data_IF_810815672069
#
_entry.id   IF_810815672069
#
_cell.length_a   1.000
_cell.length_b   1.000
_cell.length_c   1.000
_cell.angle_alpha   90.00
_cell.angle_beta   90.00
_cell.angle_gamma   90.00
#
_symmetry.space_group_name_H-M   'P 1'
#
loop_
_entity.id
_entity.type
_entity.pdbx_description
1 polymer ?
#
# COMPACT_ATOMS: atom_id res chain seq x y z
N UNK A 1 34.29 25.56 -20.72
CA UNK A 1 34.05 26.78 -21.18
C UNK A 1 32.81 27.37 -21.56
N UNK A 2 32.51 27.08 -22.72
CA UNK A 2 30.56 27.40 -23.51
C UNK A 2 30.01 26.91 -22.49
N UNK A 3 29.99 25.50 -22.51
CA UNK A 3 28.79 24.92 -21.22
C UNK A 3 28.98 25.40 -19.78
N UNK A 4 30.23 25.85 -19.21
CA UNK A 4 30.72 26.43 -17.35
C UNK A 4 29.19 27.94 -17.83
N UNK A 5 30.02 28.31 -18.68
CA UNK A 5 29.06 29.84 -18.82
C UNK A 5 27.72 29.53 -19.06
N UNK A 6 27.04 28.90 -19.68
CA UNK A 6 25.73 28.62 -20.14
C UNK A 6 25.22 28.14 -18.93
N UNK A 7 25.67 27.60 -18.21
CA UNK A 7 25.08 26.41 -17.05
C UNK A 7 25.14 27.53 -15.56
N UNK A 8 26.23 28.71 -15.62
CA UNK A 8 25.87 30.26 -14.78
C UNK A 8 25.29 31.11 -14.90
N UNK A 9 25.02 30.87 -16.31
CA UNK A 9 24.04 32.18 -16.48
C UNK A 9 22.47 31.27 -15.97
N UNK A 10 22.11 30.07 -16.46
CA UNK A 10 20.60 29.98 -16.23
C UNK A 10 20.78 29.10 -15.22
N UNK A 11 21.61 28.86 -13.89
CA UNK A 11 21.76 28.27 -12.92
C UNK A 11 21.41 26.55 -12.96
N UNK A 12 21.91 25.70 -13.71
CA UNK A 12 21.19 24.84 -14.02
C UNK A 12 22.99 24.00 -13.88
N UNK A 13 22.92 22.63 -13.31
CA UNK A 13 24.01 21.95 -13.85
C UNK A 13 24.70 21.70 -15.31
N UNK A 14 25.98 21.59 -15.81
CA UNK A 14 26.77 21.82 -16.84
C UNK A 14 26.11 19.84 -17.29
N UNK A 15 25.88 19.03 -16.23
CA UNK A 15 25.44 17.27 -16.63
C UNK A 15 23.84 17.92 -17.22
N UNK A 16 23.35 18.69 -16.70
CA UNK A 16 21.69 19.02 -17.11
C UNK A 16 22.03 19.52 -18.92
N UNK A 17 22.66 20.69 -18.87
CA UNK A 17 22.78 21.16 -20.20
C UNK A 17 23.18 20.16 -21.01
N UNK A 18 24.38 19.08 -20.88
CA UNK A 18 24.69 18.28 -21.68
C UNK A 18 23.54 16.77 -21.68
N UNK A 19 22.29 17.03 -20.89
CA UNK A 19 21.31 15.96 -20.85
C UNK A 19 21.90 14.31 -20.14
N UNK A 20 23.14 14.65 -19.58
CA UNK A 20 23.66 13.81 -18.77
C UNK A 20 23.05 13.83 -17.42
N UNK A 21 22.03 14.61 -17.05
CA UNK A 21 21.47 14.29 -15.29
C UNK A 21 20.36 13.03 -15.42
N UNK A 22 21.03 12.28 -14.82
CA UNK A 22 19.69 11.05 -14.92
C UNK A 22 18.21 11.89 -14.38
N UNK A 23 17.32 12.29 -15.42
CA UNK A 23 15.69 12.40 -15.34
C UNK A 23 15.55 11.63 -14.73
N UNK A 24 15.67 11.47 -13.44
CA UNK A 24 14.23 10.63 -12.93
C UNK A 24 13.08 11.39 -13.10
N UNK A 25 12.46 11.23 -14.18
CA UNK A 25 10.98 11.97 -14.30
C UNK A 25 10.86 10.52 -15.52
N UNK A 26 10.98 9.37 -14.90
CA UNK A 26 10.01 8.30 -15.47
C UNK A 26 8.80 8.91 -15.54
N UNK A 27 8.81 8.89 -16.95
CA UNK A 27 7.01 9.62 -17.49
C UNK A 27 5.92 8.91 -16.92
N UNK A 28 5.21 9.30 -15.73
CA UNK A 28 4.42 8.64 -15.52
C UNK A 28 3.01 8.75 -16.16
N UNK A 29 2.81 8.14 -17.24
CA UNK A 29 2.10 7.89 -18.55
C UNK A 29 0.43 8.03 -18.09
N UNK A 30 0.19 7.22 -16.69
CA UNK A 30 -0.91 6.96 -16.01
C UNK A 30 -1.53 8.07 -14.94
N UNK A 31 -2.81 8.76 -15.13
CA UNK A 31 -2.91 9.80 -14.27
C UNK A 31 -3.10 9.34 -13.09
N UNK A 32 -3.66 8.12 -12.63
CA UNK A 32 -4.06 7.45 -11.39
C UNK A 32 -2.59 7.60 -10.58
N UNK A 33 -1.61 6.78 -11.25
CA UNK A 33 -0.46 7.16 -10.77
C UNK A 33 0.62 8.47 -10.17
N UNK A 34 0.49 9.28 -10.88
CA UNK A 34 0.38 10.37 -10.64
C UNK A 34 -0.37 10.97 -9.19
N UNK A 35 -1.57 10.95 -9.02
CA UNK A 35 -2.65 11.28 -8.47
C UNK A 35 -2.28 10.53 -6.55
N UNK A 36 -1.82 9.36 -6.61
CA UNK A 36 -1.04 8.78 -5.93
C UNK A 36 0.20 8.89 -5.33
N UNK A 37 1.21 8.94 -5.97
CA UNK A 37 2.45 9.90 -5.61
C UNK A 37 1.67 11.12 -5.15
N UNK A 38 1.33 12.36 -5.85
CA UNK A 38 0.59 13.51 -5.44
C UNK A 38 0.19 13.62 -4.10
N UNK A 39 -0.58 12.95 -3.60
CA UNK A 39 -1.61 12.28 -2.57
C UNK A 39 -0.57 11.98 -1.41
N UNK A 40 0.47 11.05 -1.72
CA UNK A 40 1.58 10.63 -0.45
C UNK A 40 2.56 11.60 -0.35
N UNK A 41 2.90 12.54 -1.28
CA UNK A 41 3.98 13.75 -1.41
C UNK A 41 2.92 15.17 -0.35
N UNK A 42 1.68 15.17 -0.60
CA UNK A 42 1.31 15.83 0.58
C UNK A 42 1.04 15.44 1.92
N UNK A 43 1.25 14.42 1.96
CA UNK A 43 1.02 13.62 3.48
C UNK A 43 2.40 13.76 4.05
N UNK A 44 3.21 13.63 3.04
CA UNK A 44 4.88 13.42 3.68
C UNK A 44 5.33 14.86 3.83
N UNK A 45 4.71 16.24 3.10
CA UNK A 45 4.93 17.32 3.60
C UNK A 45 3.96 17.98 4.81
N UNK A 46 2.99 17.69 5.02
CA UNK A 46 2.71 17.71 6.15
C UNK A 46 3.67 16.85 7.93
N UNK A 47 4.55 16.13 7.47
CA UNK A 47 5.26 15.46 8.66
C UNK A 47 6.30 16.58 9.13
N UNK A 48 6.73 16.56 10.57
CA UNK A 48 6.03 16.36 11.35
C UNK A 48 4.65 16.80 11.41
N UNK A 49 3.76 16.49 11.85
CA UNK A 49 2.40 16.84 12.12
C UNK A 49 2.05 18.10 13.52
N UNK A 50 1.61 19.03 13.52
CA UNK A 50 1.30 19.83 14.51
C UNK A 50 0.77 19.59 15.84
N UNK A 51 0.59 18.05 16.22
CA UNK A 51 -0.25 17.28 17.46
C UNK A 51 0.95 16.99 18.01
N UNK A 52 0.34 16.38 19.25
CA UNK A 52 0.96 16.23 20.21
C UNK A 52 2.19 14.73 20.42
N UNK A 53 2.88 14.47 20.87
CA UNK A 53 4.07 13.59 20.68
C UNK A 53 3.16 12.30 20.29
N UNK A 54 2.26 11.87 21.41
CA UNK A 54 1.27 10.38 21.61
C UNK A 54 0.48 10.44 20.07
N UNK A 55 -0.07 11.64 19.48
CA UNK A 55 -0.99 11.53 18.26
C UNK A 55 -0.13 11.94 17.67
N UNK A 56 1.02 12.38 17.21
CA UNK A 56 1.59 12.11 16.18
C UNK A 56 2.03 11.17 15.63
N UNK A 57 2.75 10.30 16.47
CA UNK A 57 3.05 8.75 16.25
C UNK A 57 1.67 8.27 16.25
N UNK A 58 0.59 8.07 17.45
CA UNK A 58 -0.79 7.31 16.59
C UNK A 58 -0.90 7.35 15.25
N UNK A 59 -1.22 8.44 14.54
CA UNK A 59 -1.29 9.01 13.43
C UNK A 59 0.11 8.17 12.01
N UNK A 60 0.83 8.19 12.29
CA UNK A 60 2.44 8.22 11.27
C UNK A 60 2.03 6.09 11.88
N UNK A 61 1.57 5.57 12.90
CA UNK A 61 1.84 4.07 13.08
C UNK A 61 0.12 3.62 12.64
N UNK A 62 -0.66 4.33 12.43
CA UNK A 62 -1.85 3.75 11.67
C UNK A 62 -1.80 4.20 9.83
N UNK A 63 -0.78 4.96 9.82
CA UNK A 63 -0.60 5.30 8.19
C UNK A 63 0.28 4.14 8.05
N UNK A 64 1.16 3.50 8.74
CA UNK A 64 1.89 2.37 8.48
C UNK A 64 1.34 1.15 7.99
N UNK A 65 0.38 1.18 8.82
CA UNK A 65 -0.68 0.24 9.19
C UNK A 65 -1.54 -0.42 7.46
N UNK A 66 -2.22 1.16 7.39
CA UNK A 66 -2.51 1.16 6.15
C UNK A 66 -1.92 0.64 4.78
N UNK A 67 -0.92 1.24 4.83
CA UNK A 67 0.29 1.46 3.23
C UNK A 67 0.82 -0.27 3.80
N UNK A 68 0.91 -0.98 4.53
CA UNK A 68 1.13 -2.55 4.99
C UNK A 68 0.17 -3.03 4.53
N UNK A 69 -1.18 -3.01 5.28
CA UNK A 69 -2.00 -3.93 4.74
C UNK A 69 -2.83 -3.34 3.02
N UNK A 70 -2.55 -2.54 2.45
CA UNK A 70 -2.61 -2.34 1.00
C UNK A 70 -2.00 -3.22 0.39
N UNK A 71 -0.11 -3.22 0.83
CA UNK A 71 0.85 -3.77 0.32
C UNK A 71 0.08 -5.80 0.52
N UNK A 72 -0.12 -6.46 1.52
CA UNK A 72 -0.68 -7.55 1.51
C UNK A 72 -2.19 -7.93 0.39
N UNK A 73 -2.86 -6.65 0.89
CA UNK A 73 -4.05 -6.73 -0.44
C UNK A 73 -4.08 -7.05 -1.82
N UNK A 74 -2.48 -6.48 -2.40
CA UNK A 74 -2.25 -6.22 -3.35
C UNK A 74 -1.64 -7.53 -3.98
N UNK A 75 -1.05 -8.11 -2.91
CA UNK A 75 -0.28 -9.45 -3.34
C UNK A 75 -1.51 -10.53 -3.35
N UNK A 76 -2.39 -11.09 -2.78
CA UNK A 76 -3.67 -12.00 -2.64
C UNK A 76 -4.41 -11.12 -3.26
N UNK A 77 -4.55 -10.40 -3.83
CA UNK A 77 -5.65 -9.71 -5.06
C UNK A 77 -5.10 -9.70 -6.35
N UNK A 78 -3.86 -9.91 -6.67
CA UNK A 78 -2.91 -10.22 -7.71
C UNK A 78 -3.20 -11.75 -8.08
N UNK A 79 -3.08 -12.57 -7.02
CA UNK A 79 -3.19 -14.04 -6.84
C UNK A 79 -4.15 -14.71 -6.99
N UNK A 80 -5.26 -13.92 -6.64
CA UNK A 80 -6.95 -14.50 -6.92
C UNK A 80 -7.08 -14.25 -8.44
N UNK A 81 -6.47 -13.02 -9.07
CA UNK A 81 -6.94 -12.47 -10.47
C UNK A 81 -6.60 -13.34 -11.04
N UNK A 82 -4.93 -14.21 -11.03
CA UNK A 82 -4.47 -14.92 -11.82
C UNK A 82 -5.17 -16.44 -12.04
N UNK A 83 -5.49 -16.33 -10.21
CA UNK A 83 -5.63 -17.73 -10.61
C UNK A 83 -7.08 -18.73 -10.11
N UNK A 84 -8.01 -17.58 -10.12
CA UNK A 84 -9.30 -17.79 -9.95
C UNK A 84 -10.85 -16.98 -10.58
N UNK A 85 -10.15 -15.65 -11.44
CA UNK A 85 -10.82 -14.51 -12.13
C UNK A 85 -11.20 -15.44 -13.27
N UNK A 86 -12.36 -15.95 -13.83
CA UNK A 86 -12.70 -16.16 -15.11
C UNK A 86 -11.64 -17.13 -15.15
N UNK A 87 -11.49 -18.56 -14.52
CA UNK A 87 -10.50 -19.92 -15.02
C UNK A 87 -11.29 -20.53 -15.22
N UNK A 88 -11.04 -21.39 -16.07
CA UNK A 88 -12.26 -22.36 -16.89
C UNK A 88 -11.52 -24.17 -16.47
N UNK A 89 -10.58 -24.45 -15.69
CA UNK A 89 -9.51 -25.36 -15.43
C UNK A 89 -9.85 -26.05 -14.39
N UNK A 90 -10.79 -25.46 -13.21
CA UNK A 90 -10.92 -25.65 -12.16
C UNK A 90 -12.10 -26.68 -11.61
N UNK A 91 -12.86 -27.23 -13.22
CA UNK A 91 -14.20 -27.83 -12.84
C UNK A 91 -14.31 -29.56 -12.32
N UNK A 92 -12.78 -29.87 -12.26
CA UNK A 92 -13.32 -31.42 -11.87
C UNK A 92 -12.87 -31.02 -10.17
N UNK A 93 -12.25 -29.89 -9.52
CA UNK A 93 -11.60 -29.83 -8.36
C UNK A 93 -12.93 -28.96 -8.14
N UNK A 94 -13.47 -28.39 -8.32
CA UNK A 94 -15.24 -27.83 -7.77
C UNK A 94 -15.82 -28.99 -7.82
N UNK A 95 -15.92 -29.61 -8.48
CA UNK A 95 -17.21 -30.62 -8.52
C UNK A 95 -16.63 -31.93 -7.29
N UNK A 96 -15.55 -32.32 -7.20
CA UNK A 96 -14.97 -32.62 -6.15
C UNK A 96 -15.13 -32.35 -4.77
N UNK A 97 -15.07 -31.00 -4.68
CA UNK A 97 -15.12 -30.18 -3.44
C UNK A 97 -16.66 -30.43 -3.05
N UNK A 98 -17.49 -30.21 -4.42
CA UNK A 98 -19.00 -29.90 -3.87
C UNK A 98 -19.50 -28.98 -4.44
N UNK A 99 -19.03 -27.68 -5.22
CA UNK A 99 -19.52 -26.83 -5.66
C UNK A 99 -20.18 -26.99 -6.77
N UNK A 100 -21.35 -26.65 -7.28
CA UNK A 100 -22.44 -26.86 -8.35
C UNK A 100 -21.81 -26.31 -9.57
N UNK A 101 -20.83 -25.42 -9.51
CA UNK A 101 -20.30 -24.78 -10.43
C UNK A 101 -18.49 -24.30 -10.63
N UNK A 102 -18.07 -24.19 -11.70
CA UNK A 102 -16.76 -23.62 -11.10
C UNK A 102 -16.66 -22.22 -11.35
N UNK A 103 -18.04 -21.82 -11.71
CA UNK A 103 -17.77 -20.18 -11.41
C UNK A 103 -17.99 -19.95 -10.17
N UNK A 104 -18.91 -20.50 -9.11
CA UNK A 104 -19.19 -20.51 -8.05
C UNK A 104 -17.60 -21.14 -7.04
N UNK A 105 -16.94 -22.23 -7.98
CA UNK A 105 -15.53 -21.94 -6.54
C UNK A 105 -14.90 -21.09 -6.84
N UNK A 106 -14.40 -20.34 -7.82
CA UNK A 106 -13.75 -19.38 -8.63
C UNK A 106 -14.19 -18.19 -7.80
N UNK A 107 -15.56 -17.66 -7.50
CA UNK A 107 -15.61 -16.25 -6.22
C UNK A 107 -15.49 -17.08 -5.53
N UNK A 108 -15.67 -18.14 -4.63
CA UNK A 108 -15.31 -18.48 -3.30
C UNK A 108 -13.98 -18.25 -3.24
N UNK A 109 -13.14 -19.16 -4.00
CA UNK A 109 -12.03 -19.10 -3.65
C UNK A 109 -11.35 -17.35 -3.39
N UNK A 110 -11.66 -16.36 -4.86
CA UNK A 110 -11.17 -15.11 -4.99
C UNK A 110 -11.90 -14.27 -3.70
N UNK A 111 -13.22 -14.69 -3.04
CA UNK A 111 -13.36 -13.57 -2.02
C UNK A 111 -12.31 -14.51 -0.66
N UNK A 112 -12.03 -15.81 -0.85
CA UNK A 112 -11.26 -16.36 0.41
C UNK A 112 -9.69 -15.76 0.42
N UNK A 113 -9.39 -15.53 -0.64
CA UNK A 113 -7.80 -14.74 -0.97
C UNK A 113 -8.07 -13.33 -0.22
N UNK A 114 -9.00 -12.53 -0.80
CA UNK A 114 -9.07 -11.02 -0.12
C UNK A 114 -9.85 -10.92 1.14
N UNK A 115 -10.80 -12.35 1.75
CA UNK A 115 -11.09 -11.69 3.04
C UNK A 115 -10.57 -11.15 4.08
N UNK A 116 -8.98 -11.61 4.29
CA UNK A 116 -8.06 -10.87 5.27
C UNK A 116 -8.30 -9.62 5.41
N UNK A 117 -7.99 -8.88 3.92
CA UNK A 117 -7.89 -7.72 3.86
C UNK A 117 -9.31 -6.42 4.36
N UNK A 118 -10.70 -7.58 4.47
CA UNK A 118 -11.83 -6.92 5.02
C UNK A 118 -11.59 -7.19 6.39
N UNK A 119 -10.87 -8.10 7.46
CA UNK A 119 -11.22 -8.15 9.07
C UNK A 119 -9.84 -7.13 9.17
N UNK A 120 -8.71 -6.72 7.97
CA UNK A 120 -7.87 -5.80 8.92
C UNK A 120 -8.57 -4.52 8.44
N UNK A 121 -9.57 -4.34 7.79
CA UNK A 121 -9.49 -2.62 7.52
C UNK A 121 -10.84 -2.43 8.95
N UNK A 122 -11.52 -3.52 9.17
CA UNK A 122 -12.75 -3.90 9.90
C UNK A 122 -11.79 -3.14 11.68
N UNK A 123 -10.51 -3.96 11.89
CA UNK A 123 -9.86 -4.15 12.88
C UNK A 123 -9.58 -2.28 13.20
N UNK A 124 -8.72 -1.86 11.73
CA UNK A 124 -8.24 -0.12 11.77
C UNK A 124 -9.38 0.63 12.12
N UNK A 125 -10.85 0.46 11.35
CA UNK A 125 -12.18 1.18 11.82
C UNK A 125 -12.22 0.93 13.38
N UNK A 126 -12.24 -0.22 13.86
CA UNK A 126 -12.39 0.23 15.42
C UNK A 126 -11.45 0.85 16.30
N UNK A 127 -9.64 0.94 15.88
CA UNK A 127 -9.10 1.09 15.75
C UNK A 127 -9.14 3.23 16.48
N UNK A 128 -9.38 3.04 15.46
CA UNK A 128 -10.00 4.75 14.90
C UNK A 128 -11.08 5.05 16.16
N UNK A 129 -12.21 4.42 16.28
CA UNK A 129 -13.22 5.04 17.23
C UNK A 129 -12.99 4.66 18.18
N UNK A 130 -11.97 3.56 18.60
CA UNK A 130 -11.60 3.96 20.42
C UNK A 130 -10.97 4.57 20.96
N UNK A 131 -9.79 5.29 19.70
CA UNK A 131 -8.60 6.12 20.28
C UNK A 131 -9.39 7.60 21.09
N UNK A 132 -10.99 7.84 20.54
CA UNK A 132 -11.45 8.73 21.07
C UNK A 132 -12.07 8.95 22.40
N UNK A 133 -12.11 7.14 22.44
CA UNK A 133 -12.76 6.83 23.99
C UNK A 133 -11.48 6.65 25.30
N UNK A 134 -10.54 5.69 24.37
CA UNK A 134 -9.88 5.59 25.35
C UNK A 134 -8.28 5.55 24.42
N UNK A 135 -7.38 6.17 24.26
CA UNK A 135 -6.43 6.24 23.47
C UNK A 135 -5.40 5.31 23.74
N UNK A 136 -5.01 5.62 25.16
CA UNK A 136 -4.04 4.26 25.50
C UNK A 136 -4.24 2.81 25.20
N UNK A 137 -5.54 2.47 24.87
CA UNK A 137 -6.10 1.08 24.66
C UNK A 137 -5.54 0.56 23.10
N UNK A 138 -6.41 1.97 22.17
CA UNK A 138 -6.31 2.12 20.99
C UNK A 138 -4.88 2.23 20.36
N UNK A 139 -3.86 2.77 20.97
CA UNK A 139 -1.94 2.59 21.42
C UNK A 139 -1.52 1.15 20.99
N UNK A 140 -1.70 0.42 22.12
CA UNK A 140 -1.77 -0.83 22.28
C UNK A 140 -2.12 -1.80 21.17
N UNK A 141 -3.12 -1.52 20.65
CA UNK A 141 -3.87 -2.19 19.97
C UNK A 141 -3.46 -2.28 18.24
N UNK A 142 -2.80 -0.81 18.00
CA UNK A 142 -2.33 -0.30 16.93
C UNK A 142 -1.18 -1.26 16.87
N UNK A 143 0.04 -0.95 18.21
CA UNK A 143 0.95 -1.31 17.39
C UNK A 143 1.38 -3.10 17.61
N UNK A 144 -0.32 -3.64 18.37
CA UNK A 144 -0.06 -5.40 18.13
C UNK A 144 -0.41 -5.55 16.77
N UNK A 145 -1.56 -4.91 15.98
CA UNK A 145 -1.57 -5.13 14.58
C UNK A 145 -0.29 -4.93 13.57
N UNK A 146 0.29 -3.67 13.91
CA UNK A 146 1.73 -3.64 13.53
C UNK A 146 2.55 -4.68 13.69
N UNK A 147 2.62 -5.28 14.52
CA UNK A 147 3.92 -6.20 15.23
C UNK A 147 3.15 -7.63 14.32
N UNK A 148 2.31 -7.99 14.29
CA UNK A 148 1.44 -9.13 13.55
C UNK A 148 1.96 -8.78 11.90
N UNK A 149 1.69 -7.65 11.35
CA UNK A 149 2.09 -7.41 10.02
C UNK A 149 3.70 -7.20 9.86
N UNK A 150 4.45 -6.81 11.10
CA UNK A 150 6.08 -6.80 10.50
C UNK A 150 6.24 -7.71 10.85
N UNK A 151 5.86 -8.86 11.70
CA UNK A 151 6.38 -10.36 11.56
C UNK A 151 6.67 -11.36 11.07
N UNK A 152 5.47 -11.17 9.68
CA UNK A 152 5.71 -11.79 8.35
C UNK A 152 6.53 -11.74 7.85
N UNK A 153 7.38 -10.25 7.30
CA UNK A 153 8.20 -9.80 6.67
C UNK A 153 9.59 -10.46 7.16
N UNK A 154 9.89 -11.17 8.04
CA UNK A 154 10.67 -11.33 8.78
C UNK A 154 10.91 -12.84 8.67
N UNK A 155 10.34 -13.88 8.40
CA UNK A 155 10.12 -15.14 8.13
C UNK A 155 10.47 -15.38 6.60
N UNK A 156 10.31 -14.25 5.65
CA UNK A 156 10.63 -14.38 4.36
C UNK A 156 12.35 -14.07 4.19
N UNK A 157 13.30 -14.66 4.69
CA UNK A 157 14.67 -14.21 4.76
C UNK A 157 15.44 -15.35 4.72
#
# INVERSE_FOLDING_TARGET
>A
MVLEGLSEALHVSVEWLKGETDEYETDITDKRELQIRDAMGDILEQLPLALTKEEDAFSKDLLLLMLKQYGLFLDSFQFACKNFKGNAGQTDIAKTIGFESNDEYNEIMFLREITHTINAFNEMADVVRLYSKKPKTAEQRLANLLSEVLYEDSESV
#
